data_IF_837690995404
#
_entry.id   IF_837690995404
#
_cell.length_a   1.000
_cell.length_b   1.000
_cell.length_c   1.000
_cell.angle_alpha   90.00
_cell.angle_beta   90.00
_cell.angle_gamma   90.00
#
_symmetry.space_group_name_H-M   'P 1'
#
loop_
_entity.id
_entity.type
_entity.pdbx_description
1 polymer ?
#
# COMPACT_ATOMS: atom_id res chain seq x y z
N UNK A 1 82.07 7.98 -52.34
CA UNK A 1 81.67 7.60 -50.91
C UNK A 1 80.08 7.86 -51.55
N UNK A 2 78.66 7.03 -51.61
CA UNK A 2 77.70 7.30 -52.07
C UNK A 2 76.75 7.40 -50.34
N UNK A 3 75.85 8.50 -50.30
CA UNK A 3 74.77 9.14 -49.70
C UNK A 3 73.87 7.95 -49.96
N UNK A 4 73.18 7.41 -48.77
CA UNK A 4 72.29 6.18 -48.69
C UNK A 4 71.34 7.12 -47.94
N UNK A 5 70.19 7.05 -48.84
CA UNK A 5 68.74 7.53 -48.27
C UNK A 5 68.24 6.28 -47.34
N UNK A 6 67.63 6.76 -46.61
CA UNK A 6 67.07 6.04 -45.09
C UNK A 6 65.05 6.33 -45.77
N UNK A 7 64.97 5.12 -46.34
CA UNK A 7 63.19 5.18 -46.05
C UNK A 7 62.80 3.88 -45.48
N UNK A 8 62.10 3.94 -43.99
CA UNK A 8 60.97 3.59 -43.93
C UNK A 8 60.42 3.78 -43.08
N UNK A 9 59.21 4.86 -42.91
CA UNK A 9 58.06 4.63 -41.19
C UNK A 9 58.05 3.51 -41.14
N UNK A 10 57.99 2.26 -39.94
CA UNK A 10 57.01 1.56 -39.98
C UNK A 10 56.00 2.16 -38.86
N UNK A 11 54.86 2.05 -39.18
CA UNK A 11 53.92 2.45 -38.68
C UNK A 11 53.04 1.20 -37.74
N UNK A 12 53.57 1.43 -36.64
CA UNK A 12 52.90 0.22 -35.74
C UNK A 12 51.55 0.55 -35.00
N UNK A 13 50.78 0.08 -35.97
CA UNK A 13 49.28 -0.08 -35.77
C UNK A 13 49.23 -0.85 -34.33
N UNK A 14 49.86 -0.42 -33.15
CA UNK A 14 48.72 -1.24 -31.83
C UNK A 14 47.43 -0.83 -31.96
N UNK A 15 46.50 -1.99 -31.98
CA UNK A 15 45.03 -1.95 -31.96
C UNK A 15 45.28 -2.39 -30.77
N UNK A 16 44.64 -1.07 -29.91
CA UNK A 16 44.49 -0.60 -28.26
C UNK A 16 43.10 -1.41 -28.44
N UNK A 17 42.51 -2.69 -28.39
CA UNK A 17 41.55 -3.22 -27.46
C UNK A 17 41.29 -2.44 -25.93
N UNK A 18 40.63 -2.08 -26.12
CA UNK A 18 39.73 -0.89 -24.84
C UNK A 18 39.27 -2.04 -24.04
N UNK A 19 39.82 -2.16 -22.91
CA UNK A 19 39.09 -3.43 -22.09
C UNK A 19 37.86 -2.90 -21.80
N UNK A 20 36.33 -3.71 -22.18
CA UNK A 20 35.49 -3.35 -22.05
C UNK A 20 35.49 -3.54 -20.58
N UNK A 21 35.18 -2.60 -19.64
CA UNK A 21 34.31 -3.28 -18.28
C UNK A 21 32.74 -4.11 -18.29
N UNK A 22 32.79 -5.01 -17.32
CA UNK A 22 32.04 -5.86 -17.35
C UNK A 22 30.57 -5.20 -16.88
N UNK A 23 28.95 -4.90 -17.52
CA UNK A 23 28.34 -4.04 -16.88
C UNK A 23 27.70 -4.60 -15.55
N UNK A 24 27.65 -3.33 -14.77
CA UNK A 24 26.98 -3.74 -13.61
C UNK A 24 25.85 -4.68 -13.47
N UNK A 25 25.81 -5.03 -12.32
CA UNK A 25 24.85 -6.30 -12.17
C UNK A 25 24.23 -6.03 -10.94
N UNK A 26 22.82 -5.32 -10.69
CA UNK A 26 22.26 -4.26 -9.25
C UNK A 26 21.23 -4.83 -9.02
N UNK A 27 20.49 -4.76 -8.13
CA UNK A 27 19.05 -4.27 -8.40
C UNK A 27 19.07 -4.00 -6.89
N UNK A 28 17.96 -2.57 -7.12
CA UNK A 28 17.76 -1.63 -6.35
C UNK A 28 16.35 -2.48 -5.65
N UNK A 29 15.98 -2.76 -4.12
CA UNK A 29 14.68 -3.30 -3.88
C UNK A 29 13.62 -1.83 -2.83
N UNK A 30 12.93 -1.39 -3.32
CA UNK A 30 12.23 -0.45 -1.97
C UNK A 30 11.43 -1.23 -0.98
N UNK A 31 11.71 -0.36 -0.33
CA UNK A 31 11.19 -0.87 1.49
C UNK A 31 10.14 0.45 1.94
N UNK A 32 9.68 0.09 2.56
CA UNK A 32 8.90 1.34 3.84
C UNK A 32 10.26 1.05 4.75
N UNK A 33 9.89 2.25 5.73
CA UNK A 33 10.47 2.64 6.72
C UNK A 33 9.85 1.66 8.07
N UNK A 34 10.26 1.04 8.65
CA UNK A 34 10.13 0.63 10.28
C UNK A 34 8.83 2.27 11.45
N UNK A 35 9.16 3.19 10.99
CA UNK A 35 8.17 4.29 11.30
C UNK A 35 7.45 4.70 10.54
N UNK A 36 6.70 3.88 9.48
CA UNK A 36 5.50 4.84 8.55
C UNK A 36 4.18 3.95 9.15
N UNK A 37 3.60 5.30 8.42
CA UNK A 37 2.58 5.32 9.58
C UNK A 37 1.24 5.52 8.75
N UNK A 38 1.23 5.14 7.33
CA UNK A 38 0.49 5.27 6.44
C UNK A 38 0.05 6.12 6.10
N UNK A 39 1.16 7.64 5.72
CA UNK A 39 1.22 8.70 5.33
C UNK A 39 0.88 8.83 3.76
N UNK A 40 1.49 7.92 2.66
CA UNK A 40 1.53 7.80 1.46
C UNK A 40 1.25 5.78 1.15
N UNK A 41 0.86 6.25 0.05
CA UNK A 41 0.54 4.34 -0.44
C UNK A 41 1.71 4.00 -1.22
N UNK A 42 1.81 3.14 -0.53
CA UNK A 42 2.92 1.93 -1.20
C UNK A 42 2.95 0.90 -1.28
N UNK A 43 2.82 -0.10 -2.15
CA UNK A 43 2.59 -1.25 -2.82
C UNK A 43 3.97 -2.62 -3.18
N UNK A 44 4.55 -3.24 -2.14
CA UNK A 44 5.21 -4.20 -3.34
C UNK A 44 5.12 -5.48 -2.68
N UNK A 45 5.22 -6.42 -3.38
CA UNK A 45 5.46 -7.83 -3.07
C UNK A 45 5.84 -8.26 -1.58
N UNK A 46 5.17 -9.08 -0.47
CA UNK A 46 6.09 -9.17 0.65
C UNK A 46 6.95 -10.46 0.81
N UNK A 47 7.84 -9.92 0.76
CA UNK A 47 8.52 -11.49 0.94
C UNK A 47 9.93 -11.54 2.05
N UNK A 48 9.18 -11.36 3.24
CA UNK A 48 10.20 -11.52 4.42
C UNK A 48 11.61 -11.05 4.43
N UNK A 49 12.11 -9.80 3.71
CA UNK A 49 13.16 -9.38 3.61
C UNK A 49 13.54 -8.15 4.68
N UNK A 50 12.18 -7.31 4.89
CA UNK A 50 12.68 -6.74 5.99
C UNK A 50 12.34 -6.98 7.59
N UNK A 51 12.15 -8.01 8.10
CA UNK A 51 12.35 -8.10 9.80
C UNK A 51 11.26 -8.03 10.03
N UNK A 52 10.22 -7.18 9.36
CA UNK A 52 9.05 -6.53 9.87
C UNK A 52 7.95 -7.78 10.25
N UNK A 53 6.99 -7.64 11.64
CA UNK A 53 6.10 -9.14 11.61
C UNK A 53 5.46 -8.93 10.78
N UNK A 54 5.11 -7.77 9.84
CA UNK A 54 3.88 -8.18 9.06
C UNK A 54 4.59 -8.19 7.24
N UNK A 55 5.64 -8.35 7.30
CA UNK A 55 6.18 -8.86 5.50
C UNK A 55 6.49 -10.28 5.35
N UNK A 56 5.18 -10.57 5.72
CA UNK A 56 5.08 -12.36 5.61
C UNK A 56 5.15 -12.40 4.45
N UNK A 57 6.11 -13.33 3.48
CA UNK A 57 6.20 -13.66 2.02
C UNK A 57 5.14 -13.97 1.12
N UNK A 58 4.31 -12.90 0.46
CA UNK A 58 3.15 -13.69 -0.29
C UNK A 58 2.62 -14.59 -0.87
N UNK A 59 3.88 -15.34 -1.64
CA UNK A 59 3.84 -16.42 -1.77
C UNK A 59 3.16 -17.45 -0.85
N UNK A 60 3.25 -17.11 0.27
CA UNK A 60 3.02 -18.59 1.47
C UNK A 60 1.89 -17.70 2.19
N UNK A 61 1.35 -17.22 1.95
CA UNK A 61 0.02 -16.31 2.63
C UNK A 61 -1.16 -15.90 1.55
N UNK A 62 -1.39 -15.53 0.28
CA UNK A 62 -2.16 -15.66 -0.91
C UNK A 62 -2.69 -16.77 -1.49
N UNK A 63 -3.72 -16.95 -0.45
CA UNK A 63 -3.85 -18.31 -0.51
C UNK A 63 -5.57 -18.31 -0.37
N UNK A 64 -6.64 -19.34 -1.08
CA UNK A 64 -7.75 -19.65 -0.94
C UNK A 64 -8.42 -19.87 0.73
N UNK A 65 -9.73 -19.49 1.00
CA UNK A 65 -9.94 -19.84 2.56
C UNK A 65 -10.98 -20.69 2.60
N UNK A 66 -11.01 -21.87 3.47
CA UNK A 66 -11.90 -22.85 3.07
C UNK A 66 -12.52 -23.25 4.24
N UNK A 67 -13.83 -23.47 4.67
CA UNK A 67 -14.32 -24.15 5.81
C UNK A 67 -13.74 -25.61 6.30
N UNK A 68 -13.48 -26.57 5.41
CA UNK A 68 -12.29 -27.65 6.06
C UNK A 68 -10.82 -28.37 5.59
N UNK A 69 -10.59 -28.73 6.42
CA UNK A 69 -9.16 -29.08 6.24
C UNK A 69 -9.04 -30.59 4.85
N UNK A 70 -9.86 -30.63 3.99
CA UNK A 70 -9.97 -31.66 2.89
C UNK A 70 -10.57 -30.46 1.39
N UNK A 71 -10.18 -28.97 1.64
CA UNK A 71 -9.65 -27.92 1.07
C UNK A 71 -11.12 -28.19 0.02
N UNK A 72 -12.72 -28.40 0.49
CA UNK A 72 -13.50 -28.69 -0.68
C UNK A 72 -14.23 -27.23 -0.96
N UNK A 73 -14.94 -26.61 0.62
CA UNK A 73 -15.71 -25.82 0.71
C UNK A 73 -15.04 -24.46 1.12
N UNK A 74 -15.15 -23.57 0.27
CA UNK A 74 -14.33 -22.12 0.40
C UNK A 74 -15.64 -21.80 1.59
N UNK A 75 -14.91 -21.03 2.06
CA UNK A 75 -15.34 -19.93 3.19
C UNK A 75 -16.72 -19.14 2.40
N UNK A 76 -17.37 -18.83 3.29
CA UNK A 76 -18.85 -17.93 2.18
C UNK A 76 -18.68 -16.39 3.58
N UNK A 77 -18.50 -16.51 4.91
CA UNK A 77 -18.26 -15.32 5.48
C UNK A 77 -17.00 -14.81 5.69
N UNK A 78 -17.40 -13.47 5.20
CA UNK A 78 -16.52 -12.68 5.13
C UNK A 78 -15.54 -11.70 5.99
N UNK A 79 -16.40 -12.33 7.44
CA UNK A 79 -15.97 -12.27 8.61
C UNK A 79 -14.89 -13.47 9.71
N UNK A 80 -15.26 -14.59 8.88
CA UNK A 80 -15.05 -15.72 9.31
C UNK A 80 -13.04 -15.65 8.67
N UNK A 81 -12.40 -15.67 10.08
CA UNK A 81 -10.94 -15.76 9.80
C UNK A 81 -9.95 -17.00 9.97
N UNK A 82 -10.88 -17.77 11.13
CA UNK A 82 -10.17 -19.33 10.94
C UNK A 82 -10.55 -20.01 10.28
N UNK A 83 -10.06 -21.28 10.60
CA UNK A 83 -10.38 -22.71 9.02
C UNK A 83 -9.07 -22.79 8.23
N UNK A 84 -9.28 -22.93 7.27
CA UNK A 84 -8.05 -23.60 6.23
C UNK A 84 -7.80 -22.59 5.22
N UNK A 85 -6.93 -22.16 4.86
CA UNK A 85 -6.24 -21.58 4.37
C UNK A 85 -4.95 -22.21 2.84
N UNK A 86 -5.01 -22.68 1.86
CA UNK A 86 -4.61 -23.16 1.37
C UNK A 86 -4.55 -22.77 -0.49
N UNK A 87 -3.19 -23.13 -1.20
CA UNK A 87 -3.02 -22.43 -2.66
C UNK A 87 -3.53 -23.55 -3.46
N UNK A 88 -4.59 -23.03 -4.39
CA UNK A 88 -4.77 -24.14 -5.47
C UNK A 88 -3.76 -23.45 -6.44
N UNK A 89 -3.54 -24.78 -6.76
CA UNK A 89 -1.75 -24.93 -8.00
C UNK A 89 -2.34 -25.36 -9.15
N UNK A 90 -1.36 -24.46 -10.20
CA UNK A 90 -1.70 -24.90 -11.56
C UNK A 90 -1.08 -26.07 -11.91
N UNK A 91 -0.93 -27.20 -13.17
CA UNK A 91 -0.62 -28.20 -13.50
C UNK A 91 1.43 -28.01 -12.81
N UNK A 92 2.05 -26.92 -12.93
CA UNK A 92 3.53 -26.84 -13.05
C UNK A 92 3.69 -26.50 -11.19
N UNK A 93 2.35 -26.84 -10.52
CA UNK A 93 3.14 -26.04 -9.00
C UNK A 93 2.80 -24.90 -8.76
N UNK A 94 1.99 -24.32 -9.47
CA UNK A 94 2.42 -22.41 -8.87
C UNK A 94 1.04 -22.12 -8.63
N UNK A 95 1.00 -20.98 -7.47
CA UNK A 95 -0.06 -20.78 -6.95
C UNK A 95 -0.78 -19.77 -7.79
N UNK A 96 -1.97 -20.35 -8.35
CA UNK A 96 -2.81 -19.12 -9.03
C UNK A 96 -3.09 -18.37 -8.59
N UNK A 97 -3.51 -18.26 -7.38
CA UNK A 97 -3.72 -16.92 -6.61
C UNK A 97 -2.74 -15.71 -6.39
N UNK A 98 -1.07 -16.01 -6.11
CA UNK A 98 -0.31 -15.13 -6.49
C UNK A 98 0.68 -15.27 -7.56
N UNK A 99 -0.29 -16.03 -8.61
CA UNK A 99 0.38 -15.95 -9.70
C UNK A 99 -0.57 -14.35 -10.38
N UNK A 100 -1.87 -14.52 -10.14
CA UNK A 100 -2.75 -13.40 -10.05
C UNK A 100 -2.59 -12.32 -9.13
N UNK A 101 -1.97 -12.51 -8.36
CA UNK A 101 -1.79 -10.73 -7.70
C UNK A 101 -0.34 -9.98 -9.02
N UNK A 102 0.71 -11.01 -8.95
CA UNK A 102 1.53 -10.70 -9.50
C UNK A 102 1.40 -9.96 -11.05
N UNK A 103 0.15 -10.24 -11.44
CA UNK A 103 -0.34 -9.50 -12.62
C UNK A 103 -0.77 -8.14 -12.56
N UNK A 104 -1.03 -7.89 -11.60
CA UNK A 104 -1.34 -6.35 -10.99
C UNK A 104 -0.23 -5.30 -10.80
N UNK A 105 1.30 -6.18 -11.07
CA UNK A 105 2.18 -5.29 -11.21
C UNK A 105 3.14 -5.43 -12.45
N UNK A 106 3.63 -3.95 -12.86
CA UNK A 106 4.30 -4.06 -13.96
C UNK A 106 5.53 -5.17 -13.46
N UNK A 107 6.40 -5.73 -14.69
CA UNK A 107 7.65 -6.36 -13.97
C UNK A 107 8.75 -6.28 -14.75
N UNK A 108 9.99 -6.47 -14.54
CA UNK A 108 10.78 -6.30 -15.47
C UNK A 108 12.51 -7.54 -15.41
N UNK A 109 12.68 -7.89 -16.06
CA UNK A 109 13.66 -9.32 -15.89
C UNK A 109 15.04 -8.77 -16.18
N UNK A 110 15.67 -9.66 -15.19
CA UNK A 110 16.89 -9.39 -14.46
C UNK A 110 18.16 -10.89 -15.03
N UNK A 111 18.31 -10.94 -16.29
CA UNK A 111 18.97 -12.44 -16.66
C UNK A 111 20.02 -13.03 -16.27
N UNK A 112 20.54 -12.29 -15.41
CA UNK A 112 21.78 -12.65 -14.21
C UNK A 112 21.60 -13.06 -12.99
N UNK A 113 20.09 -12.76 -12.67
CA UNK A 113 19.50 -12.67 -11.27
C UNK A 113 19.30 -14.70 -11.05
N UNK A 114 19.44 -14.73 -11.80
CA UNK A 114 18.64 -16.73 -11.69
C UNK A 114 19.87 -18.01 -12.32
N UNK A 115 20.28 -18.31 -12.25
CA UNK A 115 20.50 -19.99 -12.74
C UNK A 115 19.61 -20.73 -12.58
N UNK A 116 19.46 -21.17 -14.06
CA UNK A 116 18.77 -22.29 -13.83
C UNK A 116 19.59 -23.92 -13.40
N UNK A 117 18.94 -25.13 -13.04
CA UNK A 117 19.85 -26.77 -12.57
C UNK A 117 20.97 -26.54 -13.66
N UNK A 118 20.64 -26.66 -15.19
CA UNK A 118 21.91 -26.89 -15.95
C UNK A 118 22.77 -25.37 -16.16
N UNK A 119 22.65 -24.55 -14.94
CA UNK A 119 23.70 -23.89 -15.65
C UNK A 119 23.20 -22.33 -16.19
N UNK A 120 22.14 -22.08 -16.80
CA UNK A 120 21.81 -21.33 -18.21
C UNK A 120 20.93 -20.04 -17.32
N UNK A 121 21.21 -19.05 -17.93
CA UNK A 121 20.97 -17.60 -17.20
C UNK A 121 19.39 -17.87 -17.50
N UNK A 122 18.28 -17.80 -16.42
CA UNK A 122 17.03 -17.65 -16.42
C UNK A 122 16.56 -16.15 -15.92
N UNK A 123 15.67 -15.56 -16.44
CA UNK A 123 15.54 -14.04 -15.99
C UNK A 123 14.92 -14.15 -14.57
N UNK A 124 15.16 -13.29 -13.57
CA UNK A 124 14.47 -13.63 -12.51
C UNK A 124 13.49 -12.36 -12.81
N UNK A 125 12.46 -12.31 -12.00
CA UNK A 125 11.36 -11.88 -12.37
C UNK A 125 11.37 -10.41 -10.78
N UNK A 126 11.67 -9.01 -11.80
CA UNK A 126 11.26 -7.88 -10.67
C UNK A 126 10.04 -7.22 -10.32
N UNK A 127 9.98 -7.52 -9.27
CA UNK A 127 8.12 -6.99 -9.35
C UNK A 127 8.49 -5.59 -9.43
N UNK A 128 7.95 -4.53 -9.49
CA UNK A 128 7.66 -2.95 -9.63
C UNK A 128 6.56 -2.66 -8.35
N UNK A 129 6.78 -2.12 -7.28
CA UNK A 129 6.28 -1.53 -6.38
C UNK A 129 5.22 -0.14 -6.49
N UNK A 130 4.41 -0.07 -6.55
CA UNK A 130 3.22 1.20 -6.70
C UNK A 130 3.73 2.19 -5.52
N UNK A 131 3.49 3.24 -6.13
CA UNK A 131 3.55 4.66 -5.25
C UNK A 131 2.08 5.63 -5.56
N UNK A 132 1.58 6.09 -4.84
CA UNK A 132 0.84 6.83 -4.58
C UNK A 132 0.72 7.84 -3.37
N UNK A 133 1.11 9.42 -4.43
CA UNK A 133 0.98 10.59 -3.58
C UNK A 133 0.56 11.66 -4.18
N UNK A 134 0.40 12.67 -3.29
CA UNK A 134 -0.49 13.98 -3.87
C UNK A 134 0.81 15.29 -4.52
N UNK A 135 0.36 15.43 -5.02
CA UNK A 135 1.38 17.23 -5.70
C UNK A 135 1.68 17.61 -4.15
N UNK A 136 3.11 18.08 -4.19
CA UNK A 136 3.89 18.65 -2.59
C UNK A 136 3.87 17.38 -1.35
N UNK A 137 3.52 16.60 -1.61
CA UNK A 137 3.73 15.16 -0.74
C UNK A 137 5.17 14.20 -0.88
N UNK A 138 5.61 13.87 -0.15
CA UNK A 138 6.94 12.82 -0.16
C UNK A 138 6.44 11.45 0.27
N UNK A 139 6.94 10.78 -0.45
CA UNK A 139 7.71 9.40 0.34
C UNK A 139 9.06 8.93 0.93
N UNK A 140 9.68 8.27 2.07
CA UNK A 140 10.59 8.26 2.30
C UNK A 140 10.44 6.80 2.32
N UNK A 141 11.53 5.99 1.87
CA UNK A 141 11.74 4.82 1.52
C UNK A 141 13.22 4.41 1.88
N UNK A 142 13.58 3.28 1.90
CA UNK A 142 14.43 2.60 2.63
C UNK A 142 15.01 1.63 0.93
N UNK A 143 16.09 1.62 0.77
CA UNK A 143 16.85 1.00 -0.48
C UNK A 143 17.45 -0.35 -0.02
N UNK A 144 16.68 -1.70 -0.24
CA UNK A 144 18.01 -2.57 -0.19
C UNK A 144 18.39 -3.02 -2.06
N UNK A 145 19.97 -3.15 -1.91
CA UNK A 145 20.38 -3.56 -2.84
C UNK A 145 21.27 -4.96 -2.91
N UNK A 146 20.63 -5.44 -4.35
CA UNK A 146 21.64 -6.51 -4.28
C UNK A 146 22.39 -6.65 -5.72
N UNK A 147 24.04 -6.85 -5.46
CA UNK A 147 25.04 -6.35 -6.45
C UNK A 147 25.62 -7.95 -6.84
N UNK A 148 25.99 -8.21 -7.94
CA UNK A 148 26.34 -9.31 -8.16
C UNK A 148 27.74 -9.24 -8.54
N UNK A 149 27.32 -7.33 -9.78
CA UNK A 149 28.96 -7.23 -10.61
C UNK A 149 28.68 -5.85 -10.12
N UNK A 150 29.35 -5.12 -8.98
CA UNK A 150 30.20 -3.81 -8.56
C UNK A 150 29.36 -3.00 -9.54
N UNK A 151 28.63 -1.71 -8.93
CA UNK A 151 28.70 -0.39 -10.05
C UNK A 151 29.54 0.67 -8.61
N UNK A 152 29.96 1.89 -8.80
CA UNK A 152 29.88 2.92 -8.33
C UNK A 152 29.02 3.84 -7.78
N UNK A 153 27.35 3.99 -8.35
CA UNK A 153 26.82 4.46 -7.84
C UNK A 153 25.53 4.04 -8.48
N UNK A 154 24.23 4.79 -7.74
CA UNK A 154 22.72 4.63 -8.18
C UNK A 154 22.19 6.00 -8.58
N UNK A 155 21.36 6.20 -9.67
CA UNK A 155 20.65 7.38 -10.02
C UNK A 155 19.31 7.34 -10.83
N UNK A 156 18.42 7.72 -10.35
CA UNK A 156 17.16 7.68 -11.08
C UNK A 156 17.40 8.46 -12.83
N UNK A 157 16.55 8.44 -13.11
CA UNK A 157 16.58 8.74 -14.69
C UNK A 157 15.79 10.12 -14.01
N UNK A 158 16.06 11.49 -15.06
CA UNK A 158 15.54 12.79 -14.75
C UNK A 158 13.92 12.66 -14.69
N UNK A 159 13.30 13.27 -14.46
CA UNK A 159 11.57 13.19 -14.55
C UNK A 159 11.02 14.76 -13.64
N UNK A 160 10.39 15.25 -15.00
CA UNK A 160 9.66 16.43 -14.19
C UNK A 160 8.65 16.71 -13.11
N UNK A 161 8.00 15.45 -12.90
CA UNK A 161 6.97 15.08 -12.17
C UNK A 161 7.48 15.03 -10.67
N UNK A 162 8.88 14.43 -10.58
CA UNK A 162 9.33 14.18 -8.62
C UNK A 162 10.73 14.66 -8.92
N UNK A 163 10.97 15.00 -7.90
CA UNK A 163 12.27 15.28 -7.42
C UNK A 163 12.24 14.49 -6.44
N UNK A 164 13.48 13.75 -6.51
CA UNK A 164 14.21 13.03 -6.09
C UNK A 164 15.48 12.83 -5.06
N UNK A 165 15.59 12.65 -3.81
CA UNK A 165 16.59 12.60 -3.00
C UNK A 165 17.32 12.07 -1.89
N UNK A 166 18.69 11.25 -1.98
CA UNK A 166 19.58 11.94 -2.76
C UNK A 166 18.93 11.83 -4.08
N UNK A 167 20.04 12.53 -4.97
CA UNK A 167 19.84 11.96 -6.42
C UNK A 167 21.15 11.14 -7.05
N UNK A 168 21.94 11.06 -6.01
CA UNK A 168 23.07 9.75 -6.37
C UNK A 168 23.38 9.20 -5.30
N UNK A 169 23.28 7.81 -4.96
CA UNK A 169 23.74 7.17 -4.15
C UNK A 169 24.84 6.36 -4.40
N UNK A 170 25.72 6.17 -3.11
CA UNK A 170 26.92 5.88 -3.68
C UNK A 170 26.85 4.45 -3.06
N UNK A 171 27.34 3.33 -4.13
CA UNK A 171 27.65 1.82 -4.07
C UNK A 171 28.47 1.16 -4.31
N UNK A 172 29.69 2.37 -4.25
CA UNK A 172 31.39 2.46 -4.88
C UNK A 172 31.78 0.60 -3.66
N UNK A 173 32.21 0.04 -4.34
CA UNK A 173 32.94 -1.38 -3.78
C UNK A 173 31.92 -2.15 -2.56
N UNK A 174 30.68 -1.84 -2.68
CA UNK A 174 29.64 -2.54 -2.15
C UNK A 174 29.61 -3.64 -2.81
N UNK A 175 28.89 -5.28 -2.47
CA UNK A 175 29.06 -6.66 -2.81
C UNK A 175 27.82 -7.62 -2.15
N UNK A 176 27.20 -8.13 -3.09
CA UNK A 176 26.47 -9.24 -2.25
C UNK A 176 24.68 -8.39 -1.94
N UNK A 177 24.34 -9.00 -0.98
CA UNK A 177 22.56 -7.99 -0.68
C UNK A 177 23.10 -7.11 0.42
N UNK A 178 23.04 -5.82 0.33
CA UNK A 178 22.66 -4.64 1.70
C UNK A 178 21.93 -4.10 1.74
N UNK A 179 21.53 -3.65 3.57
CA UNK A 179 20.83 -2.80 3.30
C UNK A 179 21.52 -1.20 3.06
N UNK A 180 20.78 -0.30 2.60
CA UNK A 180 21.64 0.91 2.18
C UNK A 180 21.43 1.97 3.47
N UNK A 181 22.39 2.32 4.02
CA UNK A 181 22.44 3.28 5.41
C UNK A 181 21.81 5.08 4.26
N UNK A 182 20.53 4.84 3.52
CA UNK A 182 20.25 5.93 3.24
C UNK A 182 18.87 5.87 2.85
N UNK A 183 18.33 6.87 2.91
CA UNK A 183 16.52 7.50 3.27
C UNK A 183 16.64 8.11 1.35
N UNK A 184 15.50 7.37 1.11
CA UNK A 184 15.30 7.83 -0.58
C UNK A 184 13.88 8.34 -0.22
N UNK A 185 14.40 10.00 -0.41
CA UNK A 185 12.88 10.93 -0.37
C UNK A 185 12.20 11.25 -2.19
N UNK A 186 11.50 11.12 -2.40
CA UNK A 186 10.55 10.95 -3.69
C UNK A 186 9.40 11.94 -3.50
N UNK A 187 9.50 13.50 -3.59
CA UNK A 187 8.79 14.60 -3.74
C UNK A 187 8.07 14.56 -5.51
N UNK A 188 6.54 14.06 -5.25
CA UNK A 188 5.96 15.22 -6.11
C UNK A 188 5.76 16.53 -6.37
N UNK A 189 6.61 17.01 -7.35
CA UNK A 189 6.28 18.37 -7.36
C UNK A 189 5.40 18.89 -8.84
N UNK A 190 5.12 17.63 -9.92
CA UNK A 190 3.74 18.44 -10.67
C UNK A 190 3.25 16.75 -10.67
N UNK A 191 1.62 16.91 -10.42
CA UNK A 191 0.68 16.33 -10.99
C UNK A 191 0.53 15.65 -12.41
N UNK A 192 0.33 14.35 -12.37
CA UNK A 192 0.24 13.45 -13.82
C UNK A 192 -1.03 13.02 -13.84
N UNK A 193 -1.92 13.24 -14.81
CA UNK A 193 -2.66 12.20 -15.75
C UNK A 193 -2.24 10.74 -16.19
N UNK A 194 -1.56 10.35 -16.19
CA UNK A 194 -1.89 8.91 -16.48
C UNK A 194 -0.10 8.27 -15.32
N UNK A 195 -0.01 6.87 -15.11
CA UNK A 195 0.85 6.15 -14.57
C UNK A 195 1.74 6.56 -15.17
N UNK A 196 3.17 6.80 -14.07
CA UNK A 196 4.70 7.29 -14.84
C UNK A 196 5.34 5.89 -13.92
N UNK A 197 6.57 5.63 -14.76
CA UNK A 197 7.75 4.80 -13.99
C UNK A 197 8.78 5.79 -13.41
N UNK A 198 9.38 5.26 -12.37
CA UNK A 198 10.53 6.16 -12.10
C UNK A 198 11.77 5.11 -12.20
N UNK A 199 12.55 5.03 -12.91
CA UNK A 199 13.84 4.61 -13.74
C UNK A 199 14.95 4.29 -12.74
N UNK A 200 15.67 3.79 -11.69
CA UNK A 200 17.02 3.73 -11.57
C UNK A 200 17.76 3.37 -12.21
N UNK A 201 19.10 3.78 -12.07
CA UNK A 201 20.13 2.83 -13.32
C UNK A 201 21.20 2.74 -11.91
N UNK A 202 22.17 1.63 -12.14
CA UNK A 202 23.69 1.29 -11.69
C UNK A 202 24.73 1.86 -12.98
N UNK A 203 25.76 2.55 -12.30
CA UNK A 203 26.70 2.98 -13.18
C UNK A 203 28.12 2.41 -12.61
N UNK A 204 28.95 2.30 -13.82
CA UNK A 204 30.72 2.07 -13.40
C UNK A 204 31.04 3.02 -13.87
N UNK A 205 31.56 3.71 -13.14
CA UNK A 205 32.40 5.13 -13.75
C UNK A 205 34.22 4.35 -13.94
N UNK A 206 34.54 4.26 -15.13
CA UNK A 206 35.88 4.71 -14.92
C UNK A 206 36.01 5.45 -16.75
N UNK A 207 36.15 7.06 -16.09
CA UNK A 207 36.93 7.42 -17.62
C UNK A 207 38.22 7.19 -17.56
N UNK A 208 38.94 6.32 -18.55
CA UNK A 208 40.39 6.40 -18.95
C UNK A 208 40.35 8.19 -18.71
N UNK A 209 41.22 8.94 -18.44
CA UNK A 209 41.75 10.42 -18.58
C UNK A 209 42.50 10.29 -20.25
N UNK A 210 41.83 9.54 -21.04
CA UNK A 210 42.43 9.56 -22.28
C UNK A 210 41.63 9.46 -23.33
N UNK A 211 40.52 9.35 -23.39
CA UNK A 211 39.14 10.03 -24.03
C UNK A 211 38.25 11.11 -24.12
N UNK A 212 38.97 12.25 -23.94
CA UNK A 212 38.30 13.87 -24.64
C UNK A 212 38.69 13.95 -26.00
N UNK A 213 39.72 12.86 -26.54
CA UNK A 213 40.25 13.24 -27.87
C UNK A 213 39.48 12.10 -28.88
N UNK A 214 38.69 11.46 -29.01
CA UNK A 214 38.23 10.09 -29.73
C UNK A 214 36.65 10.38 -30.03
N UNK A 215 35.82 11.29 -29.49
CA UNK A 215 34.28 11.27 -30.42
C UNK A 215 34.11 12.21 -31.37
N UNK A 216 34.79 12.52 -32.30
CA UNK A 216 34.72 12.80 -33.81
C UNK A 216 34.95 11.34 -34.80
N UNK A 217 33.41 10.72 -35.54
CA UNK A 217 33.57 9.67 -35.94
C UNK A 217 33.33 8.54 -34.95
N UNK A 218 32.25 8.03 -34.79
CA UNK A 218 31.47 6.66 -35.74
C UNK A 218 30.62 5.99 -34.96
N UNK A 219 29.60 6.31 -36.21
CA UNK A 219 28.09 5.80 -35.79
C UNK A 219 28.14 4.52 -36.47
N UNK A 220 28.20 3.49 -35.79
CA UNK A 220 27.89 1.41 -36.16
C UNK A 220 27.55 1.07 -34.64
N UNK A 221 26.36 0.49 -35.58
CA UNK A 221 25.48 -0.47 -34.72
C UNK A 221 26.04 -1.85 -33.44
N UNK A 222 25.77 -1.39 -32.21
CA UNK A 222 26.27 -2.35 -31.45
C UNK A 222 26.89 -1.91 -30.34
N UNK A 223 27.60 -0.71 -30.44
CA UNK A 223 28.10 0.33 -29.24
C UNK A 223 26.96 1.13 -28.28
N UNK A 224 26.09 0.21 -27.02
CA UNK A 224 25.28 0.69 -26.15
C UNK A 224 26.31 1.97 -25.40
N UNK A 225 26.34 2.78 -25.26
CA UNK A 225 27.13 3.97 -24.61
C UNK A 225 27.09 3.94 -22.84
N UNK A 226 28.24 3.64 -22.93
CA UNK A 226 28.35 2.89 -21.03
C UNK A 226 28.36 4.17 -20.30
N UNK A 227 27.69 5.59 -20.46
CA UNK A 227 27.27 6.36 -20.39
C UNK A 227 25.35 6.58 -19.68
N UNK A 228 25.04 5.57 -20.63
CA UNK A 228 23.38 5.20 -19.94
C UNK A 228 23.07 4.99 -19.16
N UNK A 229 23.98 4.10 -18.71
CA UNK A 229 23.57 3.17 -16.74
C UNK A 229 23.17 1.70 -17.43
N UNK A 230 22.86 1.10 -16.28
CA UNK A 230 22.23 -0.15 -16.54
C UNK A 230 21.14 -0.35 -16.00
N UNK A 231 19.87 -0.80 -16.31
CA UNK A 231 18.90 -0.59 -15.44
C UNK A 231 18.95 -1.64 -13.90
N UNK A 232 18.72 -0.80 -12.70
CA UNK A 232 18.72 -1.47 -11.17
C UNK A 232 17.15 -1.46 -10.55
N UNK A 233 16.43 -0.31 -11.08
CA UNK A 233 15.49 -0.10 -9.65
C UNK A 233 14.33 -0.10 -10.90
N UNK A 234 13.04 0.00 -10.44
CA UNK A 234 12.02 0.55 -10.86
C UNK A 234 10.95 0.89 -9.91
N UNK A 235 10.35 2.07 -9.74
CA UNK A 235 8.92 2.56 -9.33
C UNK A 235 7.90 2.69 -10.18
N UNK A 236 6.39 2.32 -9.60
CA UNK A 236 5.12 2.84 -10.41
C UNK A 236 4.04 3.79 -9.75
N UNK A 237 4.71 4.94 -10.19
CA UNK A 237 3.50 6.33 -9.76
C UNK A 237 2.22 6.31 -10.07
N UNK A 238 1.51 5.96 -9.74
CA UNK A 238 -0.20 5.92 -9.95
C UNK A 238 -0.35 7.34 -10.38
N UNK A 239 -1.40 7.70 -11.21
CA UNK A 239 -1.51 8.60 -11.15
C UNK A 239 -2.15 9.45 -10.66
N UNK A 240 -1.78 10.80 -10.40
CA UNK A 240 -2.36 11.67 -9.25
C UNK A 240 -3.36 12.99 -9.88
N UNK A 241 -3.61 13.48 -10.90
CA UNK A 241 -4.53 14.38 -11.72
C UNK A 241 -5.48 14.13 -11.47
N UNK A 242 -6.68 15.50 -11.61
CA UNK A 242 -7.66 15.83 -10.43
C UNK A 242 -8.84 14.77 -11.29
N UNK A 243 -9.01 13.97 -12.25
CA UNK A 243 -9.51 13.22 -12.30
C UNK A 243 -9.74 11.94 -11.05
N UNK A 244 -8.41 11.43 -10.85
CA UNK A 244 -8.26 10.30 -9.45
C UNK A 244 -8.03 10.96 -8.03
N UNK A 245 -7.88 12.21 -8.03
CA UNK A 245 -8.37 12.75 -6.61
C UNK A 245 -9.69 12.84 -6.41
N UNK A 246 -10.23 12.32 -5.50
CA UNK A 246 -11.65 12.41 -4.55
C UNK A 246 -11.63 13.34 -3.51
N UNK A 247 -13.02 13.44 -3.46
CA UNK A 247 -12.95 13.96 -1.76
C UNK A 247 -14.61 13.98 -1.40
N UNK A 248 -14.39 13.16 -0.36
CA UNK A 248 -15.13 12.77 0.81
C UNK A 248 -15.86 13.64 1.75
N UNK A 249 -17.03 14.34 1.62
CA UNK A 249 -18.30 14.72 2.88
C UNK A 249 -18.09 13.84 3.70
N UNK A 250 -17.81 14.30 5.19
CA UNK A 250 -17.60 13.06 6.10
C UNK A 250 -17.91 14.18 7.75
N UNK A 251 -19.53 14.00 7.85
CA UNK A 251 -19.80 14.29 9.32
C UNK A 251 -19.39 13.35 10.42
N UNK A 252 -18.64 13.94 11.44
CA UNK A 252 -18.06 13.21 12.75
C UNK A 252 -18.99 13.68 13.67
N UNK A 253 -19.90 12.56 14.16
CA UNK A 253 -20.57 12.94 15.38
C UNK A 253 -20.55 12.32 16.22
N UNK A 254 -20.22 12.80 17.02
CA UNK A 254 -20.31 12.94 18.66
C UNK A 254 -21.08 12.95 19.34
N UNK A 255 -21.46 11.54 19.58
CA UNK A 255 -22.69 11.02 19.82
C UNK A 255 -22.88 11.29 21.33
N UNK A 256 -24.00 12.20 22.17
CA UNK A 256 -24.31 11.92 23.90
C UNK A 256 -25.46 11.03 24.08
N UNK A 257 -25.00 10.49 25.19
CA UNK A 257 -25.59 9.32 25.61
C UNK A 257 -26.28 9.85 27.10
N UNK A 258 -27.06 9.44 27.43
CA UNK A 258 -27.67 9.60 29.05
C UNK A 258 -27.27 8.65 29.70
N UNK A 259 -27.03 8.79 31.14
CA UNK A 259 -26.79 7.83 31.84
C UNK A 259 -27.47 6.35 31.57
N UNK A 260 -26.52 5.51 31.08
CA UNK A 260 -26.69 4.49 30.59
C UNK A 260 -26.21 3.21 31.73
N UNK A 261 -24.97 3.39 32.50
CA UNK A 261 -24.75 2.37 33.86
C UNK A 261 -24.79 3.44 34.78
N UNK A 262 -25.43 3.10 36.11
CA UNK A 262 -25.19 3.48 37.35
C UNK A 262 -24.05 3.95 37.81
N UNK A 263 -23.73 5.58 37.55
CA UNK A 263 -22.31 5.95 38.32
C UNK A 263 -21.80 6.39 37.20
N UNK A 264 -22.18 6.51 36.18
CA UNK A 264 -20.90 6.62 35.18
C UNK A 264 -21.72 7.83 34.26
N UNK A 265 -22.54 8.68 34.60
CA UNK A 265 -23.02 9.69 33.99
C UNK A 265 -23.50 9.64 32.63
N UNK A 266 -23.38 10.88 31.96
CA UNK A 266 -23.63 10.85 30.46
C UNK A 266 -22.18 10.46 29.64
N UNK A 267 -22.61 10.57 28.32
CA UNK A 267 -20.98 10.25 27.83
C UNK A 267 -21.51 10.37 26.43
N UNK A 268 -20.00 10.73 26.18
CA UNK A 268 -19.48 11.23 24.59
C UNK A 268 -18.36 10.33 24.60
N UNK A 269 -17.94 10.82 22.93
CA UNK A 269 -16.68 10.49 22.57
C UNK A 269 -16.15 11.62 21.31
N UNK A 270 -15.14 12.46 21.46
CA UNK A 270 -14.54 12.89 20.83
C UNK A 270 -13.88 12.92 19.33
N UNK A 271 -14.24 13.02 17.94
CA UNK A 271 -13.92 12.09 17.09
C UNK A 271 -12.77 13.46 16.38
N UNK A 272 -12.38 13.95 16.93
CA UNK A 272 -11.52 15.12 16.19
C UNK A 272 -10.12 14.13 15.54
N UNK A 273 -9.70 13.51 16.23
CA UNK A 273 -8.08 12.60 16.93
C UNK A 273 -8.49 11.69 15.25
N UNK A 274 -9.99 10.84 15.50
CA UNK A 274 -10.23 9.90 14.20
C UNK A 274 -10.30 10.98 12.67
N UNK A 275 -11.01 12.06 12.50
CA UNK A 275 -10.86 12.75 11.64
C UNK A 275 -9.51 12.94 10.87
N UNK A 276 -8.46 13.56 11.84
CA UNK A 276 -7.49 13.24 11.54
C UNK A 276 -6.72 12.21 10.94
N UNK A 277 -6.83 10.73 11.48
CA UNK A 277 -6.19 9.89 11.22
C UNK A 277 -7.19 8.89 10.05
N UNK A 278 -8.26 8.73 9.76
CA UNK A 278 -9.28 8.51 8.51
C UNK A 278 -8.21 9.12 7.21
N UNK A 279 -8.40 10.79 7.69
CA UNK A 279 -7.42 11.55 6.25
C UNK A 279 -6.59 10.85 6.11
N UNK A 280 -5.40 10.50 6.66
CA UNK A 280 -4.53 10.02 6.18
C UNK A 280 -4.18 8.29 5.62
N UNK A 281 -5.30 7.60 6.61
CA UNK A 281 -5.28 6.63 5.40
C UNK A 281 -5.56 6.66 4.27
N UNK A 282 -6.79 7.38 4.08
CA UNK A 282 -7.63 7.38 2.99
C UNK A 282 -6.62 8.13 1.79
N UNK A 283 -5.81 9.04 2.01
CA UNK A 283 -4.85 9.32 1.12
C UNK A 283 -4.06 8.45 0.43
N UNK A 284 -3.98 7.47 0.87
CA UNK A 284 -3.36 5.91 0.17
C UNK A 284 -3.94 6.09 -1.21
N UNK A 285 -5.32 5.77 -1.14
CA UNK A 285 -6.25 6.06 -1.98
C UNK A 285 -6.70 7.17 -2.84
N UNK A 286 -5.80 8.03 -2.86
CA UNK A 286 -6.33 9.94 -3.45
C UNK A 286 -7.54 10.10 -3.25
N UNK A 287 -8.45 9.60 -1.54
CA UNK A 287 -9.25 10.31 -1.60
C UNK A 287 -8.60 11.10 -0.18
N UNK A 288 -9.19 12.54 -0.21
CA UNK A 288 -9.36 13.45 0.77
C UNK A 288 -10.62 13.52 1.50
N UNK A 289 -10.39 13.86 2.53
CA UNK A 289 -11.71 14.45 3.64
C UNK A 289 -11.83 16.02 2.72
N UNK A 290 -13.49 16.55 2.07
CA UNK A 290 -13.74 17.41 1.66
C UNK A 290 -13.73 18.18 2.88
N UNK A 291 -13.38 19.77 2.25
CA UNK A 291 -13.48 21.25 3.40
C UNK A 291 -14.70 21.42 4.07
N UNK A 292 -16.26 20.74 3.47
CA UNK A 292 -17.10 20.99 4.53
C UNK A 292 -17.27 19.46 5.48
N UNK A 293 -16.36 18.12 5.63
CA UNK A 293 -16.42 17.93 6.68
C UNK A 293 -15.88 18.55 7.91
N UNK A 294 -16.88 18.17 8.95
CA UNK A 294 -17.13 19.02 10.07
C UNK A 294 -17.70 18.21 11.46
N UNK A 295 -16.98 17.94 12.75
CA UNK A 295 -17.30 17.12 14.21
C UNK A 295 -18.44 17.98 14.71
N UNK A 296 -19.45 17.34 14.69
CA UNK A 296 -20.50 17.99 15.34
C UNK A 296 -20.90 17.62 16.62
N UNK A 297 -21.99 17.98 17.42
CA UNK A 297 -22.79 16.76 18.66
C UNK A 297 -24.26 16.87 17.90
N UNK A 298 -24.60 15.16 18.64
CA UNK A 298 -25.78 15.12 18.75
C UNK A 298 -26.36 14.36 19.88
N UNK A 299 -27.21 14.69 20.88
CA UNK A 299 -28.27 14.65 21.97
C UNK A 299 -29.03 13.83 21.82
N UNK A 300 -28.53 12.91 22.89
CA UNK A 300 -29.89 11.83 22.77
C UNK A 300 -30.13 11.54 24.11
N UNK A 301 -29.86 12.48 25.34
CA UNK A 301 -30.25 12.56 26.36
C UNK A 301 -31.54 12.33 26.33
N UNK A 302 -32.62 13.41 26.14
CA UNK A 302 -34.07 13.04 26.57
C UNK A 302 -34.31 12.38 25.55
N UNK A 303 -34.05 11.69 24.78
CA UNK A 303 -35.02 10.69 24.00
C UNK A 303 -35.25 9.05 24.32
N UNK A 304 -36.82 9.47 24.83
CA UNK A 304 -36.78 8.22 25.61
C UNK A 304 -36.81 7.12 24.24
N UNK A 305 -37.02 6.89 23.44
CA UNK A 305 -36.72 6.18 22.20
C UNK A 305 -35.27 5.37 22.07
N UNK A 306 -34.03 6.33 22.61
CA UNK A 306 -33.10 5.38 22.52
C UNK A 306 -33.34 4.56 23.07
N UNK A 307 -33.60 3.88 24.20
CA UNK A 307 -33.31 2.92 25.51
C UNK A 307 -34.14 1.28 24.67
N UNK A 308 -34.47 1.71 23.55
CA UNK A 308 -34.69 0.14 23.06
C UNK A 308 -33.07 -0.28 22.28
N UNK A 309 -32.47 0.55 21.96
CA UNK A 309 -30.97 0.19 21.74
C UNK A 309 -29.96 0.20 22.85
N UNK A 310 -30.24 0.29 24.23
CA UNK A 310 -29.60 -0.41 25.55
C UNK A 310 -29.70 -1.72 25.80
N UNK A 311 -28.61 -2.86 26.20
CA UNK A 311 -28.97 -3.94 26.72
C UNK A 311 -27.82 -4.29 27.69
N UNK A 312 -27.92 -4.53 29.07
CA UNK A 312 -26.76 -5.02 29.85
C UNK A 312 -25.89 -3.76 29.90
N UNK A 313 -26.48 -2.42 29.81
CA UNK A 313 -25.42 -1.32 30.26
C UNK A 313 -24.70 -0.90 28.83
N UNK A 314 -24.77 -1.60 27.72
CA UNK A 314 -24.06 -1.04 26.51
C UNK A 314 -25.31 -0.87 25.16
N UNK A 315 -24.45 -0.19 24.26
CA UNK A 315 -25.44 -0.26 23.25
C UNK A 315 -25.52 -1.01 21.83
N UNK A 316 -26.51 -1.21 21.37
CA UNK A 316 -26.90 -2.96 20.73
C UNK A 316 -27.01 -2.27 18.89
N UNK A 317 -26.43 -2.43 18.31
CA UNK A 317 -26.49 -2.44 16.78
C UNK A 317 -27.81 -2.14 16.32
N UNK A 318 -28.81 -3.53 17.25
CA UNK A 318 -30.37 -3.57 16.62
C UNK A 318 -31.05 -3.69 18.19
N UNK A 319 -32.30 -2.82 17.85
CA UNK A 319 -33.46 -2.86 18.27
C UNK A 319 -33.68 -3.94 19.42
N UNK A 320 -34.09 -3.79 20.59
CA UNK A 320 -34.28 -4.86 21.90
C UNK A 320 -35.69 -5.41 21.83
N UNK A 321 -36.30 -4.08 21.17
CA UNK A 321 -37.96 -4.75 21.02
C UNK A 321 -38.82 -4.53 19.98
N UNK A 322 -37.62 -4.52 18.98
CA UNK A 322 -38.46 -4.68 17.20
C UNK A 322 -37.53 -4.64 15.84
N UNK A 323 -37.24 -4.80 14.94
CA UNK A 323 -36.11 -5.22 13.84
C UNK A 323 -35.72 -3.91 13.46
N UNK A 324 -35.71 -2.95 14.05
CA UNK A 324 -34.38 -1.59 13.67
C UNK A 324 -33.63 -1.93 13.96
N UNK A 325 -32.71 -1.12 13.26
CA UNK A 325 -31.12 -0.77 13.47
C UNK A 325 -30.63 0.57 13.91
N UNK A 326 -29.71 0.47 14.78
CA UNK A 326 -29.39 1.72 14.92
C UNK A 326 -28.53 2.94 14.25
N UNK A 327 -28.13 2.47 13.00
CA UNK A 327 -27.71 3.57 12.00
C UNK A 327 -28.62 4.02 11.27
N UNK A 328 -30.13 3.52 11.18
CA UNK A 328 -30.84 4.16 10.89
C UNK A 328 -31.82 4.92 11.46
N UNK A 329 -31.76 4.76 12.64
CA UNK A 329 -31.98 5.31 14.09
C UNK A 329 -31.06 6.53 14.01
N UNK A 330 -30.06 6.62 14.08
CA UNK A 330 -29.08 7.67 14.39
C UNK A 330 -29.37 8.43 13.29
N UNK A 331 -29.33 7.84 11.94
CA UNK A 331 -29.46 9.14 10.71
C UNK A 331 -30.84 9.77 10.62
N UNK A 332 -31.77 9.29 11.02
CA UNK A 332 -33.10 9.40 11.42
C UNK A 332 -33.00 10.90 12.38
N UNK A 333 -32.53 10.56 13.14
CA UNK A 333 -32.46 12.07 14.18
C UNK A 333 -31.40 12.84 13.65
N UNK A 334 -30.43 12.71 13.43
CA UNK A 334 -29.32 13.66 12.84
C UNK A 334 -30.35 14.64 11.48
N UNK A 335 -30.71 13.55 10.58
CA UNK A 335 -31.83 14.75 9.68
C UNK A 335 -32.37 15.33 10.49
N UNK A 336 -33.34 14.98 11.75
CA UNK A 336 -34.63 15.91 12.00
C UNK A 336 -33.63 16.71 13.19
N UNK A 337 -32.70 16.70 13.66
CA UNK A 337 -31.54 17.81 14.64
C UNK A 337 -31.35 18.88 13.27
N UNK A 338 -30.74 18.61 12.53
CA UNK A 338 -30.03 19.22 11.50
C UNK A 338 -30.49 19.66 10.20
N UNK A 339 -31.81 19.52 10.32
CA UNK A 339 -32.97 20.04 8.67
C UNK A 339 -32.42 19.31 8.03
N UNK A 340 -31.87 18.19 8.17
CA UNK A 340 -31.56 17.26 6.82
C UNK A 340 -30.25 18.11 6.17
N UNK A 341 -29.27 18.50 6.76
CA UNK A 341 -27.94 19.09 6.42
C UNK A 341 -26.70 17.87 5.78
N UNK A 342 -26.98 16.71 5.89
CA UNK A 342 -26.16 15.76 6.14
C UNK A 342 -27.07 14.17 5.35
N UNK A 343 -27.83 14.47 4.62
CA UNK A 343 -28.90 13.40 4.26
C UNK A 343 -28.44 12.46 3.24
N UNK A 344 -28.17 13.99 2.15
CA UNK A 344 -27.79 13.23 0.94
C UNK A 344 -26.68 13.15 0.37
N UNK A 345 -25.45 13.95 1.13
CA UNK A 345 -23.99 14.11 0.30
C UNK A 345 -22.95 13.74 1.61
N UNK A 346 -23.84 13.45 2.79
CA UNK A 346 -22.58 13.18 3.67
C UNK A 346 -22.52 11.68 4.14
N UNK A 347 -21.39 11.43 4.11
CA UNK A 347 -20.98 9.86 5.37
C UNK A 347 -21.00 10.45 6.32
N UNK A 348 -21.78 9.57 7.34
CA UNK A 348 -22.20 9.81 8.50
C UNK A 348 -21.21 8.73 9.21
N UNK A 349 -20.54 9.74 10.61
CA UNK A 349 -19.58 8.62 11.37
C UNK A 349 -19.85 9.14 12.65
N UNK A 350 -20.61 7.89 13.54
CA UNK A 350 -21.32 8.38 14.45
C UNK A 350 -20.21 7.60 15.31
N UNK A 351 -20.12 8.29 16.89
CA UNK A 351 -19.26 7.88 18.03
C UNK A 351 -19.73 7.94 18.85
N UNK A 352 -19.53 6.74 19.75
CA UNK A 352 -20.27 6.63 21.27
C UNK A 352 -19.31 6.46 22.18
N UNK A 353 -19.64 6.93 23.07
CA UNK A 353 -19.09 7.36 24.63
C UNK A 353 -18.91 5.32 25.11
N UNK A 354 -19.99 4.58 24.59
CA UNK A 354 -20.05 3.68 25.31
C UNK A 354 -19.89 2.46 24.51
N UNK A 355 -19.70 1.33 25.20
CA UNK A 355 -19.26 -0.01 25.08
C UNK A 355 -20.63 -0.94 24.31
N UNK A 356 -20.10 -1.28 22.77
CA UNK A 356 -21.37 -1.82 21.73
C UNK A 356 -21.14 -3.38 21.82
N UNK A 357 -22.64 -3.88 21.50
CA UNK A 357 -23.12 -5.52 21.78
C UNK A 357 -23.42 -5.37 20.26
N UNK A 358 -23.04 -6.72 19.71
CA UNK A 358 -23.78 -7.41 18.05
C UNK A 358 -24.70 -8.06 18.42
N UNK A 359 -26.22 -7.76 18.17
CA UNK A 359 -27.47 -8.18 18.70
C UNK A 359 -27.81 -8.21 19.97
N UNK A 360 -28.90 -9.69 20.39
CA UNK A 360 -29.07 -9.45 21.88
C UNK A 360 -28.18 -10.82 22.49
N UNK A 361 -27.57 -11.42 21.82
CA UNK A 361 -26.77 -12.50 22.40
C UNK A 361 -25.56 -12.18 22.75
N UNK A 362 -24.66 -11.25 22.05
CA UNK A 362 -23.83 -10.84 22.99
C UNK A 362 -22.23 -11.02 22.39
N UNK A 363 -21.76 -10.89 21.51
CA UNK A 363 -20.17 -10.49 21.03
C UNK A 363 -20.24 -8.85 21.32
N UNK A 364 -18.85 -8.77 22.09
CA UNK A 364 -18.81 -7.11 21.76
C UNK A 364 -18.02 -6.59 20.44
N UNK A 365 -18.80 -5.40 20.49
CA UNK A 365 -18.36 -4.71 19.25
C UNK A 365 -18.00 -3.26 19.30
N UNK A 366 -16.89 -3.18 18.83
CA UNK A 366 -15.90 -2.30 18.76
C UNK A 366 -16.73 -0.72 17.91
N UNK A 367 -16.98 -1.53 16.42
CA UNK A 367 -17.53 -0.61 15.20
C UNK A 367 -18.43 -1.81 14.46
N UNK A 368 -18.79 -0.92 13.61
CA UNK A 368 -19.33 -1.46 12.29
C UNK A 368 -19.70 -0.75 10.96
N UNK A 369 -19.39 -0.96 10.11
CA UNK A 369 -20.09 -0.51 8.65
C UNK A 369 -20.62 -1.61 7.53
N UNK A 370 -21.01 -1.33 6.63
CA UNK A 370 -21.32 -2.48 5.46
C UNK A 370 -20.49 -1.80 4.59
N UNK A 371 -20.40 -2.87 3.18
CA UNK A 371 -19.78 -2.51 1.91
C UNK A 371 -20.80 -1.88 1.38
N UNK A 372 -20.67 -0.64 0.84
CA UNK A 372 -21.08 0.45 0.08
C UNK A 372 -21.88 1.34 0.76
N UNK A 373 -21.89 1.21 1.99
CA UNK A 373 -22.96 2.06 3.27
C UNK A 373 -22.23 3.44 2.95
N UNK A 374 -23.17 4.15 3.85
CA UNK A 374 -22.84 6.01 3.65
C UNK A 374 -22.84 6.19 5.35
N UNK A 375 -22.51 5.41 6.04
CA UNK A 375 -22.05 5.30 7.87
C UNK A 375 -21.15 4.89 8.40
N UNK A 376 -20.78 5.08 9.39
CA UNK A 376 -20.25 3.97 10.42
C UNK A 376 -20.61 4.33 11.96
N UNK A 377 -20.83 3.39 12.59
CA UNK A 377 -20.83 3.38 14.18
C UNK A 377 -19.85 3.28 14.67
N UNK A 378 -19.19 3.60 15.77
CA UNK A 378 -18.05 3.47 16.44
C UNK A 378 -18.43 3.23 17.88
N UNK A 379 -17.76 2.67 18.74
CA UNK A 379 -17.90 2.58 20.43
C UNK A 379 -16.38 2.70 21.10
N UNK A 380 -16.19 3.01 22.39
CA UNK A 380 -15.71 3.08 23.37
C UNK A 380 -14.64 1.76 23.82
N UNK A 381 -15.00 0.90 22.84
CA UNK A 381 -13.91 -0.42 22.71
C UNK A 381 -12.77 -0.47 21.09
N UNK A 382 -13.10 0.72 20.48
CA UNK A 382 -12.24 1.09 19.64
C UNK A 382 -10.90 0.76 19.76
N UNK A 383 -9.93 0.40 19.09
CA UNK A 383 -8.54 0.87 19.23
C UNK A 383 -8.59 2.11 17.81
N UNK A 384 -7.20 2.16 18.01
CA UNK A 384 -6.82 3.43 16.82
C UNK A 384 -7.46 3.16 15.32
N UNK A 385 -7.46 2.41 14.77
CA UNK A 385 -7.62 1.41 13.26
C UNK A 385 -8.86 1.15 13.37
N UNK A 386 -10.02 1.16 14.45
CA UNK A 386 -11.18 0.65 14.41
C UNK A 386 -12.57 1.48 13.39
N UNK A 387 -12.01 2.77 13.66
CA UNK A 387 -13.06 3.63 12.69
C UNK A 387 -12.39 3.61 11.21
N UNK A 388 -11.45 3.60 10.74
CA UNK A 388 -10.66 3.83 9.43
C UNK A 388 -10.77 2.32 8.94
N UNK A 389 -10.71 1.17 9.84
CA UNK A 389 -11.36 -0.51 9.06
C UNK A 389 -12.58 -0.05 8.61
N UNK A 390 -13.43 0.46 9.48
CA UNK A 390 -14.85 -0.05 9.00
C UNK A 390 -15.59 1.18 7.99
N UNK A 391 -14.91 2.45 8.04
CA UNK A 391 -14.73 3.22 7.00
C UNK A 391 -14.89 2.58 5.94
N UNK A 392 -13.32 2.03 5.56
CA UNK A 392 -12.61 1.14 4.92
C UNK A 392 -13.88 0.30 3.52
N UNK A 393 -14.25 -0.59 4.77
CA UNK A 393 -15.84 -1.41 3.98
C UNK A 393 -16.98 -0.40 3.06
N UNK A 394 -16.85 0.91 3.61
CA UNK A 394 -18.14 1.85 2.63
C UNK A 394 -17.63 2.64 1.97
N UNK A 395 -16.38 1.87 1.83
CA UNK A 395 -15.73 2.65 0.43
C UNK A 395 -14.98 0.77 -0.79
N UNK A 396 -16.44 0.33 -0.39
CA UNK A 396 -16.39 -1.18 -0.95
C UNK A 396 -15.72 -2.19 -0.84
N UNK A 397 -14.18 -2.13 0.14
CA UNK A 397 -13.28 -2.75 0.27
C UNK A 397 -14.08 -4.04 1.53
N UNK A 398 -13.94 -5.61 1.57
CA UNK A 398 -14.02 -6.92 2.18
C UNK A 398 -12.66 -6.40 2.65
N UNK A 399 -12.48 -7.32 4.31
CA UNK A 399 -11.28 -7.74 4.60
C UNK A 399 -10.29 -8.60 3.54
N UNK A 400 -9.02 -8.61 4.00
CA UNK A 400 -8.13 -9.61 3.41
C UNK A 400 -8.40 -10.51 3.11
N UNK A 401 -8.89 -11.23 4.04
CA UNK A 401 -9.18 -13.08 4.40
C UNK A 401 -10.68 -13.23 3.17
N UNK A 402 -11.26 -12.33 2.74
CA UNK A 402 -12.45 -12.01 2.24
C UNK A 402 -12.33 -13.51 0.84
N UNK A 403 -12.65 -14.49 0.59
CA UNK A 403 -12.91 -14.54 -0.69
C UNK A 403 -13.27 -14.22 -2.12
N UNK A 404 -13.08 -14.23 -3.10
CA UNK A 404 -14.01 -13.54 -4.24
C UNK A 404 -15.06 -14.28 -4.58
N UNK A 405 -15.14 -15.38 -3.82
CA UNK A 405 -16.85 -16.11 -4.32
C UNK A 405 -17.52 -15.81 -3.09
N UNK A 406 -17.36 -15.38 -2.06
CA UNK A 406 -17.97 -14.93 -0.57
C UNK A 406 -18.31 -13.57 -1.25
N UNK A 407 -17.73 -12.52 -1.85
CA UNK A 407 -17.69 -11.01 -1.88
C UNK A 407 -17.72 -10.71 -3.08
N UNK A 408 -18.15 -10.10 -4.40
CA UNK A 408 -17.34 -9.74 -5.70
C UNK A 408 -16.90 -8.36 -5.50
N UNK A 409 -16.32 -8.18 -4.33
CA UNK A 409 -15.41 -6.74 -4.21
C UNK A 409 -14.09 -7.28 -3.35
N UNK A 410 -14.20 -8.43 -3.06
CA UNK A 410 -12.36 -9.62 -2.63
C UNK A 410 -11.94 -10.04 -4.46
N UNK A 411 -10.42 -9.33 -4.63
CA UNK A 411 -9.88 -9.72 -5.48
C UNK A 411 -8.95 -10.86 -5.14
N UNK A 412 -8.37 -10.91 -4.64
CA UNK A 412 -7.10 -11.44 -3.74
C UNK A 412 -7.33 -11.88 -2.32
N UNK A 413 -7.27 -13.38 -1.88
CA UNK A 413 -7.34 -13.57 -0.41
C UNK A 413 -5.98 -14.15 0.11
N UNK A 414 -5.68 -13.03 1.74
CA UNK A 414 -4.78 -13.36 1.77
C UNK A 414 -4.81 -13.99 3.70
N UNK A 415 -4.00 -14.54 3.99
CA UNK A 415 -4.99 -15.65 5.36
C UNK A 415 -4.61 -14.30 6.56
N UNK A 416 -5.76 -14.59 7.26
CA UNK A 416 -5.95 -13.74 8.38
C UNK A 416 -4.76 -13.61 9.28
N UNK A 417 -4.64 -12.19 9.55
CA UNK A 417 -3.76 -11.95 10.74
C UNK A 417 -2.23 -12.19 10.47
N UNK A 418 -1.70 -12.01 9.20
CA UNK A 418 -0.41 -11.82 8.61
C UNK A 418 -0.16 -10.50 7.59
N UNK A 419 -1.06 -9.81 7.65
CA UNK A 419 -0.85 -8.44 7.12
C UNK A 419 -0.59 -7.24 8.09
N UNK A 420 0.03 -6.43 7.57
CA UNK A 420 -0.51 -4.92 8.15
C UNK A 420 -1.72 -4.09 7.63
N UNK A 421 -2.47 -5.03 6.47
CA UNK A 421 -3.13 -4.11 6.07
C UNK A 421 -4.65 -3.62 6.63
N UNK A 422 -4.94 -2.74 6.79
CA UNK A 422 -6.38 -1.72 7.38
C UNK A 422 -7.46 -2.38 7.33
N UNK A 423 -7.54 -3.56 6.54
CA UNK A 423 -8.73 -4.50 6.27
C UNK A 423 -8.45 -6.08 6.77
N UNK A 424 -7.36 -6.08 7.41
CA UNK A 424 -7.20 -7.15 8.30
C UNK A 424 -7.29 -6.99 9.58
N UNK A 425 -7.26 -8.14 10.52
CA UNK A 425 -7.68 -8.44 11.98
C UNK A 425 -6.08 -8.69 12.64
N UNK A 426 -5.24 -8.49 12.08
CA UNK A 426 -3.93 -8.38 12.54
C UNK A 426 -3.96 -7.98 14.07
N UNK A 427 -4.61 -6.37 14.51
CA UNK A 427 -4.62 -5.83 15.76
C UNK A 427 -5.00 -7.14 17.11
N UNK A 428 -5.15 -8.11 16.48
CA UNK A 428 -5.80 -9.17 17.46
C UNK A 428 -4.40 -10.23 17.93
N UNK A 429 -3.19 -9.97 16.89
CA UNK A 429 -2.01 -10.05 17.54
C UNK A 429 -1.08 -9.77 18.29
N UNK A 430 -1.64 -10.30 19.63
CA UNK A 430 -0.23 -10.19 20.64
C UNK A 430 0.92 -9.12 20.12
N UNK A 431 0.62 -7.90 21.01
CA UNK A 431 1.97 -6.84 21.04
C UNK A 431 1.88 -6.19 19.40
N UNK A 432 0.49 -6.02 18.65
CA UNK A 432 0.50 -5.42 17.57
C UNK A 432 -1.06 -5.06 17.05
N UNK A 433 -1.36 -4.13 18.25
CA UNK A 433 -3.07 -3.46 18.39
C UNK A 433 -3.01 -2.60 17.11
N UNK A 434 -2.29 -1.51 17.21
CA UNK A 434 -2.06 -0.61 16.15
C UNK A 434 -1.43 -0.64 14.62
N UNK A 435 -0.67 -1.55 14.68
CA UNK A 435 0.07 -1.80 13.59
C UNK A 435 -0.43 -2.37 11.75
N UNK A 436 -1.48 -1.84 11.73
CA UNK A 436 -2.23 -1.84 10.51
C UNK A 436 -2.37 -0.29 9.95
N UNK A 437 -1.58 -0.50 8.41
CA UNK A 437 -0.98 0.97 8.37
C UNK A 437 -0.88 1.19 6.63
N UNK A 438 -1.55 0.04 5.87
CA UNK A 438 -1.05 -0.20 4.34
C UNK A 438 -2.62 -0.59 3.75
N UNK A 439 -3.21 0.21 2.35
CA UNK A 439 -3.94 -0.57 1.92
C UNK A 439 -3.32 -1.19 0.36
N UNK A 440 -3.43 -1.71 -0.01
CA UNK A 440 -2.63 -2.68 -1.66
C UNK A 440 -3.38 -1.44 -2.51
N UNK A 441 -2.69 -1.28 -3.88
CA UNK A 441 -2.89 -0.78 -4.89
C UNK A 441 -4.41 -0.88 -5.37
N UNK A 442 -4.56 -2.50 -5.53
CA UNK A 442 -5.75 -3.08 -6.03
C UNK A 442 -7.19 -2.10 -5.39
N UNK A 443 -6.70 -2.48 -3.74
CA UNK A 443 -8.09 -1.12 -3.34
C UNK A 443 -7.42 0.11 -2.90
N UNK A 444 -6.47 0.34 -3.79
CA UNK A 444 -6.52 2.17 -4.02
C UNK A 444 -7.51 2.36 -4.86
N UNK A 445 -7.41 1.67 -5.96
CA UNK A 445 -8.54 1.77 -7.11
C UNK A 445 -9.48 1.37 -6.94
N UNK A 446 -9.81 0.93 -6.11
CA UNK A 446 -11.52 0.12 -5.92
C UNK A 446 -12.02 1.55 -5.24
N UNK A 447 -11.47 1.67 -3.81
CA UNK A 447 -11.46 2.51 -2.68
C UNK A 447 -12.61 4.09 -3.94
N UNK A 448 -11.21 4.63 -4.67
CA UNK A 448 -11.18 5.70 -5.57
C UNK A 448 -12.31 5.38 -6.08
N UNK A 449 -12.83 4.51 -6.88
CA UNK A 449 -13.11 3.82 -8.60
C UNK A 449 -15.34 4.10 -7.13
N UNK A 450 -15.07 4.08 -5.82
CA UNK A 450 -16.33 4.00 -5.14
C UNK A 450 -17.28 5.33 -4.55
N UNK A 451 -15.88 6.05 -5.35
CA UNK A 451 -16.03 8.15 -4.46
C UNK A 451 -16.50 8.20 -6.01
N UNK A 452 -18.02 8.73 -6.10
CA UNK A 452 -18.48 8.91 -7.59
C UNK A 452 -18.61 10.80 -7.91
#
# INVERSE_FOLDING_TARGET
MPSIFLTSNTRVTATANALKLPKPEVIALFRLKSDYSGEFGFDWIRCGDTAYFWDTDYEDVVKKHFTDATETTFEMDGNEKGGHYAAVLDLDGKSFQYEALKRQYAKFSLPWAELNDDGDLIPAEYIVPWVSLYKDCSAELNIKVVISRGADHLAFDSNDNYLIEPSVIDVKGKNGQEDLDVTLRITCIEEHTADLELVMRAYKNERPAALELVMQAYDSEGFENESEGVLAGKLKMWANGPAKRKKKKVVFVQVLTPEIVPGEGERSYDPSNEKVRVNSYTRQALIELDEDSEVITMDLIEEDDFGQFILNGRVVNRSTVDDSTLDAYLKTKLGLEKDGKFDATFFKAFYFGEGGLSGASGGGLSGYSRLGADFVVVFSSANQQTASHEILHSFNLPHSFTNKESSGHALFTYEALKTENLLDYSHQVTGHTNDRRSLWYWQWVKANDSIT
#
